data_IF_926187544750
#
_entry.id   IF_926187544750
#
_cell.length_a   1.000
_cell.length_b   1.000
_cell.length_c   1.000
_cell.angle_alpha   90.00
_cell.angle_beta   90.00
_cell.angle_gamma   90.00
#
_symmetry.space_group_name_H-M   'P 1'
#
loop_
_entity.id
_entity.type
_entity.pdbx_description
1 polymer ?
#
# COMPACT_ATOMS: atom_id res chain seq x y z
N UNK A 1 2.80 -16.78 13.53
CA UNK A 1 1.02 -16.64 13.28
C UNK A 1 -0.16 -17.54 14.19
N UNK A 2 0.21 -19.10 14.13
CA UNK A 2 -0.86 -19.89 15.20
C UNK A 2 -0.85 -20.00 16.08
N UNK A 3 0.82 -19.65 16.92
CA UNK A 3 0.90 -19.55 18.45
C UNK A 3 0.26 -17.71 19.18
N UNK A 4 0.63 -17.44 18.31
CA UNK A 4 0.25 -15.74 18.39
C UNK A 4 -1.47 -15.65 18.15
N UNK A 5 -2.21 -16.23 17.17
CA UNK A 5 -3.80 -16.35 17.20
C UNK A 5 -4.63 -16.88 18.45
N UNK A 6 -3.92 -18.31 18.77
CA UNK A 6 -4.44 -19.04 19.69
C UNK A 6 -3.96 -17.94 21.38
N UNK A 7 -2.51 -17.14 21.10
CA UNK A 7 -2.49 -16.39 22.43
C UNK A 7 -3.26 -15.00 22.59
N UNK A 8 -3.87 -14.67 21.71
CA UNK A 8 -4.28 -13.85 21.79
C UNK A 8 -5.79 -13.96 22.28
N UNK A 9 -6.78 -15.52 21.78
CA UNK A 9 -7.63 -15.66 22.66
C UNK A 9 -8.13 -16.51 24.09
N UNK A 10 -6.18 -16.79 24.80
CA UNK A 10 -6.11 -17.54 25.31
C UNK A 10 -5.76 -16.52 26.58
N UNK A 11 -5.14 -14.61 26.32
CA UNK A 11 -4.98 -13.81 27.09
C UNK A 11 -3.70 -13.90 27.43
N UNK A 12 -2.53 -14.34 26.71
CA UNK A 12 -1.30 -13.99 26.66
C UNK A 12 -0.85 -12.54 26.16
N UNK A 13 -1.54 -11.55 25.85
CA UNK A 13 -1.23 -10.60 25.63
C UNK A 13 -2.42 -9.69 26.15
N UNK A 14 -1.44 -8.22 26.56
CA UNK A 14 -1.83 -7.45 26.83
C UNK A 14 -2.42 -6.20 25.53
N UNK A 15 -1.36 -6.03 24.61
CA UNK A 15 -1.66 -5.38 23.75
C UNK A 15 -1.13 -6.25 22.35
N UNK A 16 -1.65 -5.46 21.06
CA UNK A 16 -1.48 -5.78 19.28
C UNK A 16 -1.37 -4.66 19.01
N UNK A 17 -0.61 -4.11 18.79
CA UNK A 17 -0.18 -2.63 17.55
C UNK A 17 0.19 -3.84 16.22
N UNK A 18 -0.28 -2.89 15.68
CA UNK A 18 -0.23 -3.15 14.23
C UNK A 18 0.02 -1.39 13.50
N UNK A 19 1.25 -1.63 12.65
CA UNK A 19 2.33 -1.15 11.67
C UNK A 19 1.67 -0.45 10.42
N UNK A 20 0.83 -1.47 9.93
CA UNK A 20 0.26 -1.57 8.41
C UNK A 20 -1.15 -2.20 8.18
N UNK A 21 -2.10 -1.70 7.41
CA UNK A 21 -3.29 -2.63 7.28
C UNK A 21 -3.13 -3.72 6.92
N UNK A 22 -1.80 -4.14 6.26
CA UNK A 22 -1.47 -5.48 5.63
C UNK A 22 -1.49 -6.44 6.53
N UNK A 23 -0.69 -6.07 7.78
CA UNK A 23 -0.54 -7.05 9.31
C UNK A 23 -2.18 -7.23 9.87
N UNK A 24 -2.92 -5.99 9.66
CA UNK A 24 -4.44 -6.31 9.73
C UNK A 24 -5.54 -7.34 9.35
N UNK A 25 -4.93 -7.43 7.57
CA UNK A 25 -5.48 -8.09 6.51
C UNK A 25 -4.75 -9.64 7.28
N UNK A 26 -3.69 -9.91 7.36
CA UNK A 26 -3.23 -11.17 7.93
C UNK A 26 -3.79 -11.91 8.85
N UNK A 27 -3.57 -11.29 9.90
CA UNK A 27 -4.08 -11.79 11.33
C UNK A 27 -5.52 -11.85 10.70
N UNK A 28 -6.68 -10.81 10.38
CA UNK A 28 -7.90 -11.03 10.28
C UNK A 28 -8.05 -12.69 9.00
N UNK A 29 -7.60 -12.81 8.42
CA UNK A 29 -6.95 -14.26 7.45
C UNK A 29 -6.63 -15.18 8.03
N UNK A 30 -5.56 -15.29 8.99
CA UNK A 30 -5.56 -16.33 10.52
C UNK A 30 -6.72 -16.78 11.00
N UNK A 31 -7.47 -15.96 11.72
CA UNK A 31 -8.41 -15.71 12.29
C UNK A 31 -9.38 -16.60 12.14
N UNK A 32 -9.96 -16.13 10.74
CA UNK A 32 -11.03 -16.54 9.89
C UNK A 32 -10.56 -18.18 9.37
N UNK A 33 -9.46 -18.25 9.32
CA UNK A 33 -9.09 -19.99 8.92
C UNK A 33 -8.76 -21.11 10.07
N UNK A 34 -9.12 -20.45 11.58
CA UNK A 34 -9.38 -20.50 12.88
C UNK A 34 -11.12 -20.62 13.12
N UNK A 35 -11.67 -20.30 12.45
CA UNK A 35 -13.36 -19.78 12.59
C UNK A 35 -13.29 -19.39 13.57
N UNK A 36 -12.43 -18.42 14.13
CA UNK A 36 -12.55 -16.69 15.23
C UNK A 36 -12.76 -15.97 14.59
N UNK A 37 -13.45 -14.81 14.82
CA UNK A 37 -13.57 -13.42 14.42
C UNK A 37 -13.24 -12.58 15.43
N UNK A 38 -13.63 -11.11 15.37
CA UNK A 38 -12.86 -10.01 16.15
C UNK A 38 -13.38 -10.10 17.67
N UNK A 39 -13.94 -10.99 18.12
CA UNK A 39 -14.10 -11.49 19.40
C UNK A 39 -13.10 -12.25 20.02
N UNK A 40 -11.84 -12.42 19.13
CA UNK A 40 -10.80 -12.74 20.27
C UNK A 40 -9.60 -11.78 20.20
N UNK A 41 -10.28 -10.31 20.28
CA UNK A 41 -9.63 -9.31 20.89
C UNK A 41 -9.84 -8.90 21.88
N UNK A 42 -11.19 -9.55 22.78
CA UNK A 42 -11.72 -9.19 24.05
C UNK A 42 -10.47 -9.38 24.67
N UNK A 43 -10.53 -8.22 25.60
CA UNK A 43 -9.28 -8.20 26.58
C UNK A 43 -7.77 -7.78 26.23
N UNK A 44 -7.89 -7.71 25.03
CA UNK A 44 -6.61 -7.30 24.34
C UNK A 44 -6.71 -5.39 23.93
N UNK A 45 -5.88 -4.89 24.13
CA UNK A 45 -5.59 -3.00 24.08
C UNK A 45 -5.16 -3.23 22.13
N UNK A 46 -5.78 -2.61 21.57
CA UNK A 46 -5.01 -2.54 20.28
C UNK A 46 -5.01 -1.34 19.75
N UNK A 47 -3.72 -1.24 18.80
CA UNK A 47 -2.57 -0.17 18.69
C UNK A 47 -2.81 0.15 17.22
N UNK A 48 -2.94 1.31 16.28
CA UNK A 48 -1.97 1.13 14.96
C UNK A 48 -1.25 2.65 14.79
N UNK A 49 -0.55 2.40 13.89
CA UNK A 49 0.55 3.57 13.89
C UNK A 49 -0.38 4.97 12.69
N UNK A 50 -1.56 4.38 12.11
CA UNK A 50 -2.19 5.36 11.52
C UNK A 50 -3.51 5.12 11.10
N UNK A 51 -4.35 6.43 10.33
CA UNK A 51 -5.27 6.12 9.90
C UNK A 51 -5.98 5.23 9.01
N UNK A 52 -4.99 4.97 8.34
CA UNK A 52 -5.01 3.60 7.27
C UNK A 52 -5.13 2.39 7.83
N UNK A 53 -4.50 2.11 8.73
CA UNK A 53 -4.33 0.85 9.84
C UNK A 53 -5.89 0.48 10.58
N UNK A 54 -6.08 2.07 11.04
CA UNK A 54 -7.38 2.13 11.77
C UNK A 54 -8.49 1.80 10.92
N UNK A 55 -8.64 2.53 10.12
CA UNK A 55 -9.70 2.05 8.92
C UNK A 55 -9.82 0.50 8.64
N UNK A 56 -8.74 -0.33 8.33
CA UNK A 56 -8.41 -1.68 8.33
C UNK A 56 -9.25 -2.24 9.38
N UNK A 57 -8.83 -2.16 10.81
CA UNK A 57 -9.46 -2.13 11.63
C UNK A 57 -10.71 -1.72 11.97
N UNK A 58 -11.46 -1.13 12.09
CA UNK A 58 -12.40 -0.84 11.61
C UNK A 58 -13.35 -1.53 10.53
N UNK A 59 -13.50 -2.01 9.35
CA UNK A 59 -13.89 -2.81 8.78
C UNK A 59 -13.47 -4.18 9.16
N UNK A 60 -12.97 -4.65 10.28
CA UNK A 60 -12.74 -5.77 11.07
C UNK A 60 -13.53 -5.56 12.09
N UNK A 61 -14.33 -4.18 12.63
CA UNK A 61 -15.14 -3.99 13.79
C UNK A 61 -14.11 -3.57 15.14
N UNK A 62 -13.29 -3.29 15.04
CA UNK A 62 -12.52 -3.06 15.74
C UNK A 62 -12.15 -1.45 16.48
N UNK A 63 -12.40 -1.02 17.10
CA UNK A 63 -11.09 0.37 17.09
C UNK A 63 -10.39 0.17 18.08
N UNK A 64 -8.72 1.29 17.70
CA UNK A 64 -7.86 1.12 17.90
C UNK A 64 -7.84 1.91 19.41
N UNK A 65 -7.29 1.48 20.49
CA UNK A 65 -7.02 2.08 21.75
C UNK A 65 -5.99 3.12 21.90
N UNK A 66 -5.14 2.97 20.90
CA UNK A 66 -3.54 4.15 20.79
C UNK A 66 -3.41 4.10 19.64
N UNK A 67 -3.05 5.43 18.94
CA UNK A 67 -2.98 5.77 17.72
C UNK A 67 -1.83 6.87 17.84
N UNK A 68 -0.69 7.59 17.11
CA UNK A 68 0.09 8.24 17.56
C UNK A 68 -1.38 9.69 16.95
N UNK A 69 -1.18 10.96 17.86
CA UNK A 69 -1.30 12.15 17.75
C UNK A 69 -0.93 12.61 16.08
N UNK A 70 0.43 12.69 16.36
CA UNK A 70 1.32 13.42 15.17
C UNK A 70 1.73 12.20 14.02
N UNK A 71 3.07 11.97 13.68
CA UNK A 71 3.66 11.64 13.24
C UNK A 71 3.34 10.03 12.79
N UNK A 72 2.76 9.29 11.83
CA UNK A 72 1.62 8.28 11.47
C UNK A 72 3.01 7.45 11.01
N UNK A 73 3.77 7.05 12.02
CA UNK A 73 4.87 6.08 11.58
C UNK A 73 5.30 5.13 12.65
N UNK A 74 6.08 4.10 12.71
CA UNK A 74 6.86 3.27 14.15
C UNK A 74 7.26 3.99 14.89
N UNK A 75 7.88 5.29 14.74
CA UNK A 75 8.46 6.51 15.65
C UNK A 75 7.40 6.91 16.42
N UNK A 76 6.79 7.34 15.68
CA UNK A 76 5.33 8.47 16.77
C UNK A 76 4.97 7.02 17.09
N UNK A 77 4.41 6.17 17.05
CA UNK A 77 3.40 5.02 17.75
C UNK A 77 4.46 4.48 18.89
N UNK A 78 5.67 4.65 18.82
CA UNK A 78 6.54 4.27 19.94
C UNK A 78 7.07 5.68 20.84
N UNK A 79 6.91 6.61 20.52
CA UNK A 79 7.02 7.77 21.37
C UNK A 79 5.63 7.92 22.20
N UNK A 80 4.23 7.52 21.54
CA UNK A 80 2.95 7.81 22.08
C UNK A 80 2.54 6.51 23.06
N UNK A 81 3.89 5.72 23.17
CA UNK A 81 3.05 4.23 23.84
C UNK A 81 3.46 4.47 25.81
N UNK A 82 2.77 3.77 26.10
CA UNK A 82 2.87 4.06 27.52
C UNK A 82 4.08 3.27 28.02
N UNK A 83 4.77 3.33 29.23
CA UNK A 83 5.22 2.42 29.90
C UNK A 83 4.34 1.64 30.43
N UNK A 84 5.35 0.45 30.92
CA UNK A 84 4.31 -1.15 31.66
C UNK A 84 4.33 -0.45 32.95
N UNK A 85 2.97 -0.97 33.80
CA UNK A 85 2.87 -0.83 34.78
C UNK A 85 2.18 -1.84 35.68
N UNK A 86 2.96 -3.03 36.49
CA UNK A 86 3.07 -3.73 36.88
C UNK A 86 1.73 -4.00 37.74
N UNK A 87 0.91 -2.50 38.43
CA UNK A 87 -0.19 -2.55 39.08
C UNK A 87 -1.63 -2.59 38.05
N UNK A 88 -1.66 -1.84 37.14
CA UNK A 88 -2.39 -1.37 36.00
C UNK A 88 -2.60 -2.58 34.91
N UNK A 89 -1.76 -3.22 34.16
CA UNK A 89 -0.97 -4.20 33.69
C UNK A 89 -0.68 -5.45 33.86
N UNK A 90 -1.94 -6.18 33.66
CA UNK A 90 -1.51 -7.63 35.09
C UNK A 90 -0.84 -8.57 33.33
N UNK A 91 -0.30 -7.97 32.14
CA UNK A 91 0.70 -8.96 31.14
C UNK A 91 1.05 -7.74 30.60
N UNK A 92 2.45 -7.80 30.54
CA UNK A 92 3.52 -7.34 30.04
C UNK A 92 3.79 -7.20 29.12
N UNK A 93 3.06 -8.31 28.13
CA UNK A 93 3.19 -8.77 26.61
C UNK A 93 2.54 -8.06 25.37
N UNK A 94 3.33 -7.50 24.21
CA UNK A 94 2.96 -7.29 23.17
C UNK A 94 3.13 -7.71 22.18
N UNK A 95 2.21 -8.50 21.18
CA UNK A 95 1.87 -8.84 19.99
C UNK A 95 2.28 -7.71 18.96
N UNK A 96 3.22 -8.08 18.04
CA UNK A 96 3.74 -7.35 16.72
C UNK A 96 3.62 -8.09 15.43
N UNK A 97 2.62 -8.19 14.87
CA UNK A 97 2.34 -9.03 13.04
C UNK A 97 2.83 -7.91 12.33
N UNK A 98 4.14 -8.18 12.19
CA UNK A 98 4.71 -7.28 11.19
C UNK A 98 5.31 -8.24 9.77
N UNK A 99 5.32 -7.16 8.54
CA UNK A 99 6.48 -7.71 7.95
C UNK A 99 7.50 -8.23 8.30
N UNK A 100 8.06 -9.13 7.13
CA UNK A 100 9.20 -9.57 7.51
C UNK A 100 10.89 -8.89 7.22
N UNK A 101 10.14 -7.67 7.03
CA UNK A 101 11.21 -6.74 6.28
C UNK A 101 11.21 -5.44 7.35
N UNK A 102 10.27 -5.55 8.47
CA UNK A 102 10.34 -4.65 9.30
C UNK A 102 11.33 -4.19 10.17
N UNK A 103 11.50 -2.79 10.41
CA UNK A 103 12.47 -2.01 11.11
C UNK A 103 12.24 -2.45 13.01
N UNK A 104 13.55 -2.18 13.58
CA UNK A 104 13.54 -2.71 14.99
C UNK A 104 13.19 -1.81 15.77
N UNK A 105 12.81 -0.48 15.86
CA UNK A 105 12.45 0.84 16.40
C UNK A 105 11.13 0.81 17.14
N UNK A 106 10.33 -0.10 16.93
CA UNK A 106 9.03 -0.28 17.59
C UNK A 106 9.47 -1.52 18.81
N UNK A 107 9.85 -2.29 18.28
CA UNK A 107 10.79 -3.25 19.85
C UNK A 107 11.03 -2.67 20.49
N UNK A 108 12.23 -1.83 20.05
CA UNK A 108 13.53 -1.38 21.01
C UNK A 108 12.69 -0.86 21.99
N UNK A 109 12.03 0.51 21.71
CA UNK A 109 11.47 1.06 22.60
C UNK A 109 10.51 0.62 23.48
N UNK A 110 9.25 -0.49 22.85
CA UNK A 110 8.80 -1.24 23.98
C UNK A 110 9.44 -2.25 24.81
N UNK A 111 10.37 -2.10 24.43
CA UNK A 111 11.55 -3.34 25.55
C UNK A 111 12.33 -1.96 26.60
N UNK A 112 12.41 -0.76 26.28
CA UNK A 112 12.83 0.15 26.90
C UNK A 112 11.69 0.80 28.14
N UNK A 113 10.42 0.52 27.87
CA UNK A 113 9.16 0.54 28.60
C UNK A 113 8.67 -0.02 29.57
N UNK A 114 9.50 -1.19 29.61
CA UNK A 114 9.24 -2.34 30.29
C UNK A 114 8.41 -3.80 29.78
N UNK A 115 8.35 -2.85 27.87
CA UNK A 115 7.29 -4.24 27.79
C UNK A 115 7.80 -5.60 27.25
N UNK A 116 7.38 -6.64 26.64
CA UNK A 116 8.17 -8.07 26.52
C UNK A 116 7.52 -7.97 24.83
N UNK A 117 8.04 -7.37 23.84
CA UNK A 117 7.59 -7.70 22.47
C UNK A 117 7.55 -9.33 21.96
N UNK A 118 6.60 -9.75 21.62
CA UNK A 118 6.41 -10.80 20.74
C UNK A 118 6.34 -10.20 19.57
N UNK A 119 7.57 -10.50 18.55
CA UNK A 119 7.59 -10.03 17.23
C UNK A 119 7.55 -11.24 16.11
N UNK A 120 5.96 -11.12 14.95
CA UNK A 120 5.40 -12.27 14.79
C UNK A 120 5.45 -12.02 12.87
N UNK A 121 6.25 -12.46 12.19
CA UNK A 121 6.03 -12.50 10.56
C UNK A 121 4.41 -12.52 10.21
N UNK A 122 4.23 -11.99 10.11
CA UNK A 122 2.64 -12.10 9.41
C UNK A 122 2.97 -11.95 7.77
N UNK A 123 3.04 -11.07 7.46
CA UNK A 123 3.16 -10.93 6.04
C UNK A 123 4.87 -10.86 5.44
N UNK A 124 4.66 -11.45 4.25
CA UNK A 124 6.35 -11.13 3.31
C UNK A 124 5.96 -10.35 2.37
N UNK A 125 6.47 -9.45 1.98
CA UNK A 125 7.35 -8.50 0.74
C UNK A 125 7.54 -9.44 -0.31
N UNK A 126 7.11 -9.63 -1.08
CA UNK A 126 7.51 -10.43 -2.29
C UNK A 126 7.48 -9.24 -3.34
N UNK A 127 8.61 -9.58 -4.21
CA UNK A 127 8.72 -9.01 -5.44
C UNK A 127 7.52 -9.46 -6.25
N UNK A 128 6.96 -8.72 -6.87
CA UNK A 128 6.11 -9.42 -7.92
C UNK A 128 7.16 -9.88 -9.31
N UNK A 129 6.15 -11.15 -9.82
CA UNK A 129 7.09 -12.06 -10.31
C UNK A 129 6.68 -11.04 -11.69
N UNK A 130 7.57 -11.56 -12.92
CA UNK A 130 7.65 -10.48 -14.11
C UNK A 130 6.36 -10.99 -15.08
N UNK A 131 5.34 -10.28 -15.45
CA UNK A 131 4.38 -10.82 -15.90
C UNK A 131 4.29 -11.34 -17.23
N UNK A 132 3.28 -11.79 -17.53
CA UNK A 132 3.33 -12.79 -18.85
C UNK A 132 4.50 -12.35 -19.61
N UNK A 133 4.46 -12.96 -20.98
CA UNK A 133 5.43 -12.23 -21.90
C UNK A 133 4.67 -11.61 -23.17
N UNK A 134 3.32 -11.62 -23.29
CA UNK A 134 2.15 -10.69 -24.36
C UNK A 134 1.93 -9.81 -23.23
N UNK A 135 1.93 -9.55 -22.24
CA UNK A 135 1.46 -8.48 -21.19
C UNK A 135 3.13 -7.48 -21.45
N UNK A 136 4.15 -7.98 -21.38
CA UNK A 136 5.67 -7.12 -21.18
C UNK A 136 5.51 -6.50 -22.44
N UNK A 137 5.44 -7.16 -23.54
CA UNK A 137 5.04 -6.87 -24.97
C UNK A 137 4.51 -5.90 -25.24
N UNK A 138 2.86 -6.07 -24.90
CA UNK A 138 2.21 -5.10 -25.03
C UNK A 138 2.53 -3.75 -24.07
N UNK A 139 3.30 -3.98 -22.95
CA UNK A 139 3.54 -2.60 -22.16
C UNK A 139 4.78 -2.09 -22.89
N UNK A 140 5.77 -2.85 -23.53
CA UNK A 140 6.82 -2.16 -24.41
C UNK A 140 6.49 -1.37 -25.59
N UNK A 141 5.31 -2.28 -26.10
CA UNK A 141 4.75 -2.18 -27.62
C UNK A 141 3.60 -1.39 -27.40
N UNK A 142 3.24 -0.76 -26.84
CA UNK A 142 1.88 0.16 -26.87
C UNK A 142 1.16 0.12 -26.95
N UNK A 143 0.85 -1.21 -26.10
CA UNK A 143 -0.60 -1.87 -26.26
C UNK A 143 -2.03 -1.52 -25.11
N UNK A 144 -1.14 -0.83 -24.01
CA UNK A 144 -1.85 0.59 -23.01
C UNK A 144 -2.26 1.74 -23.64
N UNK A 145 -3.17 2.32 -22.72
CA UNK A 145 -3.77 3.23 -23.17
C UNK A 145 -2.79 4.24 -22.23
N UNK A 146 -3.09 4.36 -20.79
CA UNK A 146 -2.88 4.78 -19.46
C UNK A 146 -1.51 3.41 -18.79
N UNK A 147 -0.87 4.22 -17.57
CA UNK A 147 -0.18 3.80 -16.68
C UNK A 147 -0.49 4.47 -15.58
N UNK A 148 -1.25 3.96 -14.72
CA UNK A 148 -1.25 4.52 -13.35
C UNK A 148 -0.41 4.40 -12.05
N UNK A 149 0.62 5.08 -11.47
CA UNK A 149 1.44 4.78 -10.43
C UNK A 149 1.09 5.73 -9.25
N UNK A 150 0.49 4.95 -8.40
CA UNK A 150 0.50 5.40 -6.58
C UNK A 150 1.27 5.22 -5.97
N UNK A 151 2.68 5.15 -6.48
CA UNK A 151 4.00 5.08 -5.40
C UNK A 151 5.10 5.12 -6.56
N UNK A 152 6.34 5.77 -6.16
CA UNK A 152 7.61 5.43 -6.32
C UNK A 152 8.04 4.01 -6.81
N UNK A 153 7.55 3.33 -5.50
CA UNK A 153 8.05 1.93 -5.63
C UNK A 153 7.56 0.94 -6.71
N UNK A 154 5.82 1.56 -7.15
CA UNK A 154 5.46 0.87 -8.29
C UNK A 154 5.84 0.88 -9.38
N UNK A 155 6.58 2.25 -9.96
CA UNK A 155 7.11 2.54 -11.14
C UNK A 155 8.52 2.11 -11.20
N UNK A 156 9.15 1.79 -9.92
CA UNK A 156 10.69 0.97 -10.08
C UNK A 156 10.30 -0.23 -10.39
N UNK A 157 9.15 -0.86 -9.64
CA UNK A 157 8.97 -2.48 -9.79
C UNK A 157 8.42 -2.52 -11.01
N UNK A 158 7.25 -1.72 -12.17
CA UNK A 158 6.66 -2.10 -13.12
C UNK A 158 8.23 -2.07 -14.04
N UNK A 159 9.17 -0.93 -13.91
CA UNK A 159 10.35 -0.99 -15.13
C UNK A 159 11.00 -2.06 -14.61
N UNK A 160 11.24 -2.67 -13.21
CA UNK A 160 11.92 -4.06 -13.49
C UNK A 160 11.61 -5.20 -14.07
N UNK A 161 10.57 -5.21 -14.00
CA UNK A 161 9.89 -6.60 -14.30
C UNK A 161 9.57 -6.39 -15.52
N UNK A 162 9.22 -5.23 -16.33
CA UNK A 162 8.33 -5.60 -17.29
C UNK A 162 8.86 -4.45 -18.37
N UNK A 163 9.66 -3.61 -17.80
CA UNK A 163 10.53 -2.87 -18.60
C UNK A 163 9.88 -1.33 -19.24
N UNK A 164 9.80 -0.19 -19.59
CA UNK A 164 9.53 0.82 -19.66
C UNK A 164 8.05 1.09 -20.63
N UNK A 165 6.98 1.71 -20.25
CA UNK A 165 5.78 1.87 -20.81
C UNK A 165 6.25 2.49 -21.81
N UNK A 166 5.79 2.34 -23.13
CA UNK A 166 5.91 2.91 -24.39
C UNK A 166 5.40 4.38 -24.58
N UNK A 167 6.03 4.70 -25.21
CA UNK A 167 5.95 6.76 -25.32
C UNK A 167 4.80 7.23 -25.80
N UNK A 168 3.50 6.10 -26.40
CA UNK A 168 1.91 7.06 -26.57
C UNK A 168 1.49 6.66 -25.42
N UNK A 169 2.12 5.18 -24.50
CA UNK A 169 1.02 5.42 -23.27
C UNK A 169 0.91 6.06 -22.71
N UNK A 170 -0.13 7.06 -22.33
CA UNK A 170 -0.19 8.08 -21.23
C UNK A 170 0.33 7.19 -19.56
N UNK A 171 1.10 8.51 -19.23
CA UNK A 171 1.74 7.85 -17.57
C UNK A 171 0.65 9.20 -16.40
N UNK A 172 0.70 8.30 -16.17
CA UNK A 172 -0.58 9.36 -14.92
C UNK A 172 0.41 8.51 -13.17
N UNK A 173 0.54 9.78 -12.44
CA UNK A 173 1.27 9.74 -11.49
C UNK A 173 0.20 10.11 -9.75
N UNK A 174 0.37 9.75 -8.95
CA UNK A 174 -0.83 9.99 -8.05
C UNK A 174 0.05 11.33 -7.39
N UNK A 175 1.02 11.71 -7.26
CA UNK A 175 1.95 13.07 -6.42
C UNK A 175 3.31 13.25 -6.74
N UNK A 176 4.00 14.28 -6.33
CA UNK A 176 5.28 15.01 -7.01
C UNK A 176 5.98 13.84 -6.90
N UNK A 177 5.94 13.26 -5.48
CA UNK A 177 7.29 12.24 -5.11
C UNK A 177 7.55 11.11 -6.52
N UNK A 178 5.93 10.65 -6.80
CA UNK A 178 6.42 9.78 -7.96
C UNK A 178 6.33 10.10 -9.08
N UNK A 179 5.99 11.45 -9.27
CA UNK A 179 6.58 11.90 -10.32
C UNK A 179 7.74 12.33 -10.50
N UNK A 180 8.85 12.95 -9.77
CA UNK A 180 10.00 12.84 -10.02
C UNK A 180 11.13 11.13 -10.04
N UNK A 181 10.26 10.06 -8.90
CA UNK A 181 11.03 8.89 -9.70
C UNK A 181 10.48 8.36 -11.02
N UNK A 182 9.40 9.21 -11.98
CA UNK A 182 9.37 8.37 -13.06
C UNK A 182 9.92 9.23 -13.65
N UNK A 183 10.27 10.78 -14.15
CA UNK A 183 11.05 11.21 -14.68
C UNK A 183 12.69 10.69 -14.44
N UNK A 184 13.40 10.04 -13.30
CA UNK A 184 14.43 9.50 -13.21
C UNK A 184 14.69 8.43 -13.83
N UNK A 185 13.34 7.76 -14.12
CA UNK A 185 13.32 6.31 -14.82
C UNK A 185 13.31 6.88 -16.45
N UNK A 186 13.10 8.45 -16.58
CA UNK A 186 12.74 8.61 -17.87
C UNK A 186 11.73 8.39 -18.73
N UNK A 187 10.42 8.42 -18.12
CA UNK A 187 9.00 8.65 -18.40
C UNK A 187 8.63 9.71 -17.79
N UNK A 188 7.38 10.02 -19.48
CA UNK A 188 6.91 11.35 -19.25
C UNK A 188 6.07 11.45 -18.85
N UNK A 189 5.82 12.03 -17.66
CA UNK A 189 4.42 12.29 -16.96
C UNK A 189 3.44 13.24 -17.60
N UNK A 190 2.31 12.59 -17.82
CA UNK A 190 0.91 13.18 -18.56
C UNK A 190 0.49 13.94 -17.64
N UNK A 191 -0.30 13.38 -16.86
CA UNK A 191 -1.33 13.62 -15.51
C UNK A 191 -0.53 13.30 -14.03
N UNK A 192 -0.75 14.11 -13.10
CA UNK A 192 -0.96 13.99 -11.83
C UNK A 192 -2.11 14.28 -11.00
N UNK A 193 -2.52 13.52 -10.29
CA UNK A 193 -3.27 13.63 -8.93
C UNK A 193 -3.40 15.09 -8.53
N UNK A 194 -4.49 15.87 -8.22
CA UNK A 194 -4.81 17.08 -7.25
C UNK A 194 -4.57 16.85 -6.10
N UNK A 195 -4.85 15.75 -5.82
CA UNK A 195 -4.83 14.92 -4.04
C UNK A 195 -3.83 13.87 -4.09
N UNK A 196 -3.53 13.05 -3.35
CA UNK A 196 -2.53 12.12 -3.34
C UNK A 196 -3.79 10.63 -3.05
N UNK A 197 -4.71 10.65 -3.39
CA UNK A 197 -5.89 9.58 -3.60
C UNK A 197 -5.96 8.61 -5.20
N UNK A 198 -6.51 7.66 -5.01
CA UNK A 198 -6.91 6.49 -5.97
C UNK A 198 -7.92 7.40 -7.28
N UNK A 199 -8.78 7.86 -6.25
CA UNK A 199 -10.14 8.67 -6.66
C UNK A 199 -9.81 9.75 -7.54
N UNK A 200 -8.89 10.86 -7.13
CA UNK A 200 -8.56 12.11 -7.77
C UNK A 200 -7.61 11.77 -8.91
N UNK A 201 -6.57 10.33 -8.94
CA UNK A 201 -5.68 9.86 -10.10
C UNK A 201 -6.72 9.68 -11.18
N UNK A 202 -7.73 8.59 -10.83
CA UNK A 202 -8.32 8.22 -11.78
C UNK A 202 -9.29 9.27 -12.56
N UNK A 203 -9.85 10.51 -11.90
CA UNK A 203 -10.92 11.82 -12.27
C UNK A 203 -9.63 12.82 -13.27
N UNK A 204 -8.16 12.51 -13.12
CA UNK A 204 -7.60 13.40 -13.76
C UNK A 204 -7.09 12.45 -14.84
N UNK A 205 -6.85 11.38 -14.59
CA UNK A 205 -6.81 10.55 -16.30
C UNK A 205 -7.65 10.66 -16.94
N UNK A 206 -9.30 10.62 -16.49
CA UNK A 206 -10.33 10.60 -17.57
C UNK A 206 -10.42 12.18 -17.81
N UNK A 207 -9.72 12.99 -17.52
CA UNK A 207 -10.29 14.45 -17.71
C UNK A 207 -9.43 14.55 -18.87
N UNK A 208 -8.05 14.20 -18.56
CA UNK A 208 -7.16 13.86 -19.18
C UNK A 208 -7.27 13.69 -20.89
N UNK A 209 -8.13 12.77 -20.65
CA UNK A 209 -8.77 11.58 -22.13
C UNK A 209 -9.57 12.40 -22.32
N UNK A 210 -10.44 13.06 -21.53
CA UNK A 210 -11.35 14.27 -22.23
C UNK A 210 -11.01 14.96 -23.32
N UNK A 211 -10.05 15.71 -22.79
CA UNK A 211 -9.30 16.97 -23.20
C UNK A 211 -8.91 16.54 -24.76
N UNK A 212 -8.43 15.50 -24.45
CA UNK A 212 -7.40 14.82 -26.35
C UNK A 212 -8.39 14.50 -26.99
N UNK A 213 -9.65 13.94 -26.58
CA UNK A 213 -10.65 13.83 -27.42
C UNK A 213 -11.19 15.29 -27.89
N UNK A 214 -11.41 16.14 -27.46
CA UNK A 214 -12.18 17.21 -28.15
C UNK A 214 -10.92 18.03 -28.80
N UNK A 215 -9.88 18.18 -27.95
CA UNK A 215 -8.69 18.39 -29.07
C UNK A 215 -8.48 17.76 -30.64
N UNK A 216 -9.03 16.56 -30.20
CA UNK A 216 -8.86 16.05 -31.85
C UNK A 216 -10.02 16.58 -32.88
N UNK A 217 -11.53 16.25 -32.22
CA UNK A 217 -12.40 16.87 -32.81
C UNK A 217 -12.27 18.25 -32.99
N UNK A 218 -11.68 19.32 -32.35
CA UNK A 218 -11.75 21.12 -32.83
C UNK A 218 -10.92 20.61 -34.12
N UNK A 219 -9.50 19.60 -34.13
CA UNK A 219 -8.85 19.79 -35.19
C UNK A 219 -9.43 19.06 -36.66
N UNK A 220 -10.30 18.60 -36.19
CA UNK A 220 -11.24 17.62 -37.40
C UNK A 220 -10.28 16.26 -37.65
N UNK A 221 -9.64 15.87 -36.45
CA UNK A 221 -8.98 14.84 -36.65
C UNK A 221 -9.73 13.84 -35.71
N UNK A 222 -9.27 12.33 -36.49
CA UNK A 222 -9.74 11.32 -35.62
C UNK A 222 -9.80 10.76 -34.68
N UNK A 223 -10.59 11.06 -33.32
CA UNK A 223 -10.39 10.58 -32.64
C UNK A 223 -9.70 8.70 -31.78
N UNK A 224 -8.91 8.39 -31.61
CA UNK A 224 -7.84 7.86 -31.72
C UNK A 224 -7.23 7.58 -30.10
N UNK A 225 -7.74 6.07 -29.44
CA UNK A 225 -6.65 5.97 -28.46
C UNK A 225 -5.33 6.18 -28.27
N UNK A 226 -4.32 6.29 -27.11
CA UNK A 226 -2.90 6.23 -27.15
C UNK A 226 -2.77 4.79 -28.00
N UNK A 227 -3.09 3.73 -27.62
CA UNK A 227 -2.41 2.37 -28.34
C UNK A 227 -3.08 2.10 -29.74
N UNK A 228 -3.76 2.85 -30.11
CA UNK A 228 -4.22 2.65 -31.45
C UNK A 228 -3.27 3.87 -31.98
N UNK A 229 -2.92 4.90 -31.49
CA UNK A 229 -1.61 5.84 -32.39
C UNK A 229 -0.77 4.79 -33.38
N UNK A 230 -0.09 3.61 -32.33
CA UNK A 230 1.00 2.99 -32.72
C UNK A 230 0.02 2.29 -34.19
N UNK A 231 -1.04 1.91 -34.62
CA UNK A 231 -1.01 1.10 -35.74
C UNK A 231 -1.16 2.09 -36.71
N UNK A 232 -1.55 3.15 -36.77
CA UNK A 232 -1.44 3.93 -38.09
C UNK A 232 -0.15 4.66 -38.32
N UNK A 233 0.90 4.98 -37.90
CA UNK A 233 2.60 4.62 -38.41
C UNK A 233 3.01 3.39 -39.22
N UNK A 234 2.53 2.16 -38.15
CA UNK A 234 3.38 1.27 -39.21
C UNK A 234 2.09 0.77 -40.77
N UNK A 235 1.37 1.98 -40.61
CA UNK A 235 0.09 1.79 -42.56
C UNK A 235 0.89 2.43 -43.29
N UNK A 236 1.44 3.69 -42.42
CA UNK A 236 2.32 4.52 -43.71
C UNK A 236 3.80 4.17 -44.29
N UNK A 237 3.90 3.15 -43.65
CA UNK A 237 5.60 2.79 -44.15
C UNK A 237 5.08 1.53 -44.61
N UNK A 238 3.93 1.36 -45.91
CA UNK A 238 3.83 -0.12 -46.44
C UNK A 238 3.58 0.97 -47.77
#
# INVERSE_FOLDING_TARGET
>A
MERAVKGLVTGRYQWIAFTSANAVRAVREKLEEYGLDARAFAGVKVAAVGEQTAASLGHFGIRPDLMPEGEQSSEGLAAAWPPYDDVLDPINRVLLPRADIATETLVARLTELGWEAEDVTAYRTVRAAPPPAPIREAIKGGGFDAVLFTSSSTVRNLIGIAGKPHAVTAIAVIGPQTAQTAAEYGLRVDVMAAKPSATDLVEALAEHGARLRDAAVQAGEPVRKPSERRRGARRRLR
#
